data_IF_739053710051
#
_entry.id   IF_739053710051
#
_cell.length_a   1.000
_cell.length_b   1.000
_cell.length_c   1.000
_cell.angle_alpha   90.00
_cell.angle_beta   90.00
_cell.angle_gamma   90.00
#
_symmetry.space_group_name_H-M   'P 1'
#
loop_
_entity.id
_entity.type
_entity.pdbx_description
1 polymer ?
#
# COMPACT_ATOMS: atom_id res chain seq x y z
N UNK A 1 7.71 -12.19 26.12
CA UNK A 1 6.26 -11.46 25.31
C UNK A 1 6.45 -11.15 23.90
N UNK A 2 5.47 -10.99 23.26
CA UNK A 2 5.12 -10.71 21.96
C UNK A 2 5.01 -8.99 22.37
N UNK A 3 5.82 -8.39 21.36
CA UNK A 3 5.61 -6.74 21.57
C UNK A 3 4.47 -6.31 20.95
N UNK A 4 3.91 -5.42 21.43
CA UNK A 4 2.83 -4.25 21.66
C UNK A 4 3.23 -3.46 20.19
N UNK A 5 2.48 -2.83 19.77
CA UNK A 5 3.07 -1.97 18.41
C UNK A 5 1.73 -0.40 18.96
N UNK A 6 2.40 0.35 18.35
CA UNK A 6 1.69 1.77 18.45
C UNK A 6 1.51 2.62 19.69
N UNK A 7 0.57 3.28 20.01
CA UNK A 7 0.47 4.22 21.51
C UNK A 7 -0.17 3.25 22.55
N UNK A 8 0.83 2.84 23.47
CA UNK A 8 0.66 2.09 24.78
C UNK A 8 0.35 2.77 25.74
N UNK A 9 1.25 3.99 25.52
CA UNK A 9 1.60 5.34 26.69
C UNK A 9 0.04 4.84 27.96
N UNK A 10 0.01 5.02 29.08
CA UNK A 10 -0.98 5.25 29.48
C UNK A 10 -2.19 4.10 29.73
N UNK A 11 -1.56 2.74 29.24
CA UNK A 11 -2.52 2.04 29.59
C UNK A 11 -2.00 1.08 31.03
N UNK A 12 -2.95 0.87 31.17
CA UNK A 12 -3.48 0.18 32.98
C UNK A 12 -2.24 -1.32 32.21
N UNK A 13 -1.94 -1.82 33.40
CA UNK A 13 -1.06 -2.84 33.21
C UNK A 13 -1.72 -4.47 32.80
N UNK A 14 -3.25 -4.47 33.50
CA UNK A 14 -5.00 -5.15 33.04
C UNK A 14 -5.05 -5.22 31.22
N UNK A 15 -5.33 -3.58 31.03
CA UNK A 15 -5.10 -3.54 29.79
C UNK A 15 -4.23 -4.21 28.59
N UNK A 16 -3.00 -4.17 29.11
CA UNK A 16 -1.41 -4.53 28.32
C UNK A 16 -1.81 -5.83 28.30
N UNK A 17 -2.20 -6.83 29.35
CA UNK A 17 -1.86 -8.24 29.28
C UNK A 17 -3.73 -8.46 28.26
N UNK A 18 -4.29 -8.25 28.63
CA UNK A 18 -5.69 -8.29 27.60
C UNK A 18 -5.10 -8.36 26.28
N UNK A 19 -4.69 -6.79 26.04
CA UNK A 19 -4.09 -6.80 24.13
C UNK A 19 -2.98 -8.16 24.23
N UNK A 20 -1.92 -8.27 25.02
CA UNK A 20 -0.73 -9.53 24.47
C UNK A 20 -1.51 -10.45 24.47
N UNK A 21 -2.54 -11.27 25.10
CA UNK A 21 -3.02 -12.21 24.98
C UNK A 21 -4.34 -12.59 23.91
N UNK A 22 -4.67 -11.45 23.09
CA UNK A 22 -4.72 -11.64 21.33
C UNK A 22 -3.88 -12.38 20.40
N UNK A 23 -2.78 -12.07 21.01
CA UNK A 23 -1.69 -13.07 20.20
C UNK A 23 -1.71 -14.74 20.04
N UNK A 24 -2.01 -14.79 21.48
CA UNK A 24 -2.90 -16.86 21.61
C UNK A 24 -3.81 -16.87 20.60
N UNK A 25 -4.86 -15.92 20.56
CA UNK A 25 -6.15 -16.75 19.37
C UNK A 25 -5.59 -17.16 18.05
N UNK A 26 -6.14 -18.02 17.43
CA UNK A 26 -6.04 -18.74 16.33
C UNK A 26 -7.67 -18.71 16.34
N UNK A 27 -7.07 -18.13 14.39
CA UNK A 27 -8.78 -18.41 13.49
C UNK A 27 -8.84 -19.19 12.46
N UNK A 28 -9.94 -19.92 12.67
CA UNK A 28 -9.84 -20.72 10.84
C UNK A 28 -9.29 -19.68 9.95
N UNK A 29 -8.88 -20.15 9.16
CA UNK A 29 -8.49 -19.24 7.95
C UNK A 29 -8.91 -18.47 7.07
N UNK A 30 -10.47 -19.47 6.50
CA UNK A 30 -11.43 -18.43 5.77
C UNK A 30 -12.36 -17.18 6.57
N UNK A 31 -11.94 -17.35 7.67
CA UNK A 31 -12.93 -16.40 8.75
C UNK A 31 -12.34 -15.02 8.24
N UNK A 32 -13.16 -14.08 8.59
CA UNK A 32 -12.01 -12.40 8.22
C UNK A 32 -11.70 -12.46 9.81
N UNK A 33 -12.62 -12.25 11.17
CA UNK A 33 -12.25 -12.63 12.33
C UNK A 33 -13.40 -13.11 12.75
N UNK A 34 -12.87 -13.91 14.21
CA UNK A 34 -13.88 -14.91 14.90
C UNK A 34 -14.82 -13.50 15.74
N UNK A 35 -16.12 -14.25 16.07
CA UNK A 35 -17.38 -13.03 16.70
C UNK A 35 -16.62 -12.66 17.85
N UNK A 36 -16.07 -14.09 18.50
CA UNK A 36 -15.69 -13.52 20.22
C UNK A 36 -14.39 -12.71 19.65
N UNK A 37 -13.46 -12.52 19.04
CA UNK A 37 -12.41 -11.89 18.82
C UNK A 37 -12.52 -10.73 18.45
N UNK A 38 -13.54 -10.64 17.20
CA UNK A 38 -14.50 -9.07 17.36
C UNK A 38 -14.77 -8.35 18.32
N UNK A 39 -15.79 -8.97 19.06
CA UNK A 39 -16.24 -8.58 20.58
C UNK A 39 -15.19 -8.10 21.25
N UNK A 40 -13.99 -8.82 21.38
CA UNK A 40 -13.25 -8.79 22.52
C UNK A 40 -12.16 -7.40 21.71
N UNK A 41 -11.89 -7.21 20.96
CA UNK A 41 -11.27 -6.16 20.47
C UNK A 41 -11.94 -4.86 20.21
N UNK A 42 -13.21 -5.00 20.35
CA UNK A 42 -14.55 -3.81 20.65
C UNK A 42 -14.58 -3.25 21.83
N UNK A 43 -14.93 -4.44 22.35
CA UNK A 43 -14.85 -3.85 24.07
C UNK A 43 -13.32 -2.84 24.35
N UNK A 44 -12.08 -3.84 24.01
CA UNK A 44 -11.42 -3.60 24.76
C UNK A 44 -10.86 -1.89 23.64
N UNK A 45 -11.08 -1.82 23.02
CA UNK A 45 -10.85 -0.05 21.88
C UNK A 45 -11.55 0.80 22.64
N UNK A 46 -12.92 0.64 22.63
CA UNK A 46 -13.98 1.39 23.51
C UNK A 46 -13.27 1.62 25.08
N UNK A 47 -12.98 0.47 25.95
CA UNK A 47 -13.05 0.72 27.44
C UNK A 47 -11.49 1.77 27.06
N UNK A 48 -10.16 1.14 26.82
CA UNK A 48 -9.22 2.36 26.33
C UNK A 48 -8.84 3.57 25.07
N UNK A 49 -10.01 3.98 25.11
CA UNK A 49 -10.37 4.69 24.03
C UNK A 49 -9.62 5.39 23.31
N UNK A 50 -8.91 4.00 22.24
CA UNK A 50 -8.02 3.82 21.52
C UNK A 50 -8.28 2.77 20.27
N UNK A 51 -7.95 3.03 18.82
CA UNK A 51 -8.34 1.81 18.04
C UNK A 51 -7.09 0.75 18.41
N UNK A 52 -8.03 -0.57 17.89
CA UNK A 52 -7.04 -1.87 18.18
C UNK A 52 -6.81 -2.50 16.87
N UNK A 53 -5.73 -2.40 16.25
CA UNK A 53 -5.21 -3.16 14.61
C UNK A 53 -4.75 -4.46 15.17
N UNK A 54 -5.07 -5.53 14.41
CA UNK A 54 -4.91 -7.03 14.08
C UNK A 54 -4.53 -6.87 13.10
N UNK A 55 -2.88 -7.65 12.59
CA UNK A 55 -2.61 -8.01 11.21
C UNK A 55 -2.70 -9.48 11.64
N UNK A 56 -3.68 -10.29 10.90
CA UNK A 56 -3.79 -11.98 10.69
C UNK A 56 -2.56 -12.16 9.84
N UNK A 57 -2.37 -13.42 9.53
CA UNK A 57 -1.60 -14.36 8.42
C UNK A 57 -2.46 -15.31 8.06
N UNK A 58 -2.09 -15.74 6.88
CA UNK A 58 -2.97 -16.84 6.04
C UNK A 58 -3.12 -18.10 6.85
N UNK A 59 -2.65 -18.25 8.08
CA UNK A 59 -2.85 -19.71 9.13
C UNK A 59 -3.65 -19.17 10.13
N UNK A 60 -4.06 -17.76 9.96
CA UNK A 60 -5.35 -17.43 11.14
C UNK A 60 -4.23 -17.00 12.46
N UNK A 61 -2.96 -16.60 12.25
CA UNK A 61 -2.33 -16.26 13.46
C UNK A 61 -1.95 -15.04 13.69
N UNK A 62 -2.37 -14.68 14.27
CA UNK A 62 -2.03 -12.61 15.00
C UNK A 62 -0.67 -12.55 14.90
N UNK A 63 -0.37 -11.95 13.75
CA UNK A 63 1.48 -11.46 13.77
C UNK A 63 1.36 -10.52 14.40
N UNK A 64 0.68 -9.58 14.30
CA UNK A 64 1.09 -7.83 14.87
C UNK A 64 -0.59 -7.30 15.87
N UNK A 65 -0.23 -6.82 17.05
CA UNK A 65 -1.51 -6.30 17.61
C UNK A 65 -0.90 -4.77 17.33
N UNK A 66 -1.97 -4.37 17.67
CA UNK A 66 -1.69 -2.78 17.23
C UNK A 66 -2.48 -1.87 18.51
N UNK A 67 -2.12 -0.65 18.74
CA UNK A 67 -2.42 0.29 19.62
C UNK A 67 -2.69 1.51 19.04
N UNK A 68 -3.91 2.12 18.26
CA UNK A 68 -3.84 3.28 17.34
C UNK A 68 -4.33 4.53 18.48
N UNK A 69 -4.46 5.21 17.84
CA UNK A 69 -5.08 6.47 18.85
C UNK A 69 -6.42 6.40 18.59
N UNK A 70 -7.23 7.35 18.64
CA UNK A 70 -8.87 7.58 18.80
C UNK A 70 -9.78 8.04 17.06
N UNK A 71 -8.36 8.27 16.27
CA UNK A 71 -8.70 8.34 14.81
C UNK A 71 -8.19 7.31 13.68
N UNK A 72 -6.82 6.83 14.00
CA UNK A 72 -6.13 5.80 13.09
C UNK A 72 -5.37 4.86 14.08
N UNK A 73 -4.74 3.79 13.20
CA UNK A 73 -3.76 2.56 13.54
C UNK A 73 -2.49 3.51 12.44
N UNK A 74 -1.66 3.23 13.55
CA UNK A 74 -0.03 2.80 12.41
C UNK A 74 0.40 1.65 12.55
N UNK A 75 0.42 1.07 11.07
CA UNK A 75 0.55 -0.23 10.87
C UNK A 75 2.48 -0.86 11.16
N UNK A 76 2.53 -1.49 11.59
CA UNK A 76 4.35 -1.41 12.05
C UNK A 76 5.08 -2.04 10.59
N UNK A 77 6.26 -1.89 10.84
CA UNK A 77 6.72 -2.77 9.38
C UNK A 77 6.57 -3.97 9.68
N UNK A 78 6.64 -4.25 8.27
CA UNK A 78 5.98 -5.59 7.78
C UNK A 78 7.36 -6.47 7.07
N UNK A 79 8.22 -5.80 7.14
CA UNK A 79 9.29 -6.79 6.01
C UNK A 79 9.32 -7.48 6.20
N UNK A 80 8.91 -8.85 7.18
CA UNK A 80 9.52 -9.96 6.99
C UNK A 80 8.39 -10.48 6.17
N UNK A 81 7.21 -9.78 5.76
CA UNK A 81 6.41 -10.30 4.98
C UNK A 81 6.73 -9.79 3.31
N UNK A 82 7.81 -10.35 2.80
CA UNK A 82 7.87 -10.15 1.55
C UNK A 82 7.05 -10.29 0.36
N UNK A 83 6.77 -9.68 0.04
CA UNK A 83 5.70 -9.68 -1.74
C UNK A 83 6.77 -10.02 -2.41
N UNK A 84 5.97 -11.09 -3.58
CA UNK A 84 6.53 -11.57 -4.70
C UNK A 84 5.64 -10.75 -5.58
N UNK A 85 5.92 -10.38 -7.11
CA UNK A 85 5.21 -9.70 -8.08
C UNK A 85 4.18 -10.48 -8.26
N UNK A 86 2.78 -10.05 -8.10
CA UNK A 86 1.32 -10.48 -8.71
C UNK A 86 1.08 -11.71 -7.40
N UNK A 87 1.79 -11.17 -6.08
CA UNK A 87 0.85 -11.80 -5.05
C UNK A 87 0.58 -10.47 -3.92
N UNK A 88 -0.32 -10.80 -3.01
CA UNK A 88 -0.67 -10.32 -1.79
C UNK A 88 0.43 -10.80 -0.46
N UNK A 89 0.47 -9.62 0.27
CA UNK A 89 1.39 -9.72 1.68
C UNK A 89 1.02 -10.53 2.38
N UNK A 90 0.12 -11.43 2.09
CA UNK A 90 0.02 -12.55 3.32
C UNK A 90 -0.34 -12.40 4.48
N UNK A 91 -1.35 -11.02 5.01
CA UNK A 91 -0.99 -10.16 5.69
C UNK A 91 -2.90 -9.50 5.30
N UNK A 92 -3.71 -10.51 6.39
CA UNK A 92 -4.97 -9.15 6.62
C UNK A 92 -4.98 -8.33 7.68
N UNK A 93 -5.32 -7.09 7.50
CA UNK A 93 -5.64 -6.12 8.89
C UNK A 93 -6.88 -5.62 9.01
N UNK A 94 -6.74 -6.13 10.41
CA UNK A 94 -8.74 -5.73 11.00
C UNK A 94 -8.28 -4.72 12.15
N UNK A 95 -8.84 -3.54 12.01
CA UNK A 95 -8.76 -2.62 13.56
C UNK A 95 -10.46 -1.97 14.15
N UNK A 96 -10.44 -1.65 14.60
CA UNK A 96 -11.44 -0.71 15.41
C UNK A 96 -11.71 0.57 15.09
N UNK A 97 -12.96 0.74 14.54
CA UNK A 97 -13.35 2.40 13.95
C UNK A 97 -14.49 2.84 15.22
N UNK A 98 -13.97 3.59 16.39
CA UNK A 98 -14.44 4.65 17.41
C UNK A 98 -15.76 5.65 17.28
N UNK A 99 -16.13 5.83 15.84
CA UNK A 99 -17.12 6.96 15.25
C UNK A 99 -18.19 6.47 14.19
N UNK A 100 -18.38 5.09 14.54
CA UNK A 100 -18.72 4.21 13.85
C UNK A 100 -19.19 4.20 11.94
N UNK A 101 -17.41 4.57 11.67
CA UNK A 101 -17.45 5.20 10.29
C UNK A 101 -17.13 3.72 9.27
N UNK A 102 -17.39 3.57 8.38
CA UNK A 102 -17.03 2.92 7.45
C UNK A 102 -15.36 3.13 6.86
N UNK A 103 -14.76 2.43 5.95
CA UNK A 103 -13.20 2.38 5.94
C UNK A 103 -13.20 3.58 5.19
N UNK A 104 -11.94 4.04 5.79
CA UNK A 104 -11.51 5.69 5.43
C UNK A 104 -10.67 5.38 4.10
N UNK A 105 -10.29 6.73 3.95
CA UNK A 105 -9.55 6.80 2.35
C UNK A 105 -7.97 6.32 2.98
N UNK A 106 -7.38 6.47 4.52
CA UNK A 106 -6.29 6.32 5.04
C UNK A 106 -6.19 4.43 5.24
N UNK A 107 -7.09 4.37 5.34
CA UNK A 107 -7.15 2.52 5.40
C UNK A 107 -6.92 1.85 3.64
N UNK A 108 -8.24 2.58 2.49
CA UNK A 108 -7.48 2.02 1.42
C UNK A 108 -5.98 2.39 1.42
N UNK A 109 -5.83 3.32 1.73
CA UNK A 109 -3.95 3.70 1.32
C UNK A 109 -3.11 2.87 1.67
N UNK A 110 -3.70 2.30 3.10
CA UNK A 110 -3.00 1.30 3.56
C UNK A 110 -2.70 0.33 3.25
N UNK A 111 -3.90 -0.55 2.87
CA UNK A 111 -4.33 -1.88 2.17
C UNK A 111 -3.28 -1.54 0.67
N UNK A 112 -3.42 -0.66 0.00
CA UNK A 112 -2.78 -0.56 -1.30
C UNK A 112 -1.19 -0.10 -1.24
N UNK A 113 -0.59 -0.12 -0.45
CA UNK A 113 0.46 0.66 -0.16
C UNK A 113 1.32 -0.66 0.64
N UNK A 114 0.66 -1.48 1.64
CA UNK A 114 1.21 -2.58 2.07
C UNK A 114 0.91 -3.85 1.26
N UNK A 115 0.06 -3.44 0.17
CA UNK A 115 -0.33 -4.92 -0.57
C UNK A 115 -1.16 -6.16 -0.13
N UNK A 116 -1.65 -5.43 1.31
CA UNK A 116 -2.55 -6.69 1.92
C UNK A 116 -3.35 -7.64 1.47
N UNK A 117 -3.62 -8.47 2.50
CA UNK A 117 -4.78 -9.60 1.51
C UNK A 117 -5.79 -9.13 1.56
N UNK A 118 -6.51 -8.51 2.70
CA UNK A 118 -7.58 -7.69 3.09
C UNK A 118 -7.90 -6.63 4.44
N UNK A 119 -8.57 -5.32 4.06
CA UNK A 119 -8.62 -4.70 5.21
C UNK A 119 -9.98 -4.75 5.61
N UNK A 120 -10.24 -4.70 6.73
CA UNK A 120 -11.48 -4.34 7.80
C UNK A 120 -11.92 -3.65 8.91
N UNK A 121 -12.33 -2.87 8.76
CA UNK A 121 -12.84 -1.52 10.21
C UNK A 121 -14.07 -2.55 10.44
N UNK A 122 -13.72 -2.48 12.18
CA UNK A 122 -14.98 -3.43 12.73
C UNK A 122 -15.37 -2.34 13.91
N UNK A 123 -16.91 -1.68 13.17
CA UNK A 123 -17.70 -0.56 13.91
C UNK A 123 -18.00 -1.44 15.27
N UNK A 124 -18.74 -0.26 16.17
CA UNK A 124 -19.11 -1.09 17.55
C UNK A 124 -20.34 0.16 17.81
N UNK A 125 -21.09 -0.03 18.40
CA UNK A 125 -22.08 0.36 19.53
C UNK A 125 -21.66 1.82 19.85
N UNK A 126 -22.48 2.48 20.79
CA UNK A 126 -22.16 3.57 21.96
C UNK A 126 -21.67 2.75 23.07
N UNK A 127 -22.41 1.72 23.26
CA UNK A 127 -21.87 0.76 24.29
C UNK A 127 -20.48 -0.18 24.29
N UNK A 128 -20.04 -0.17 23.19
CA UNK A 128 -18.61 -0.81 23.16
C UNK A 128 -18.82 -1.69 22.41
N UNK A 129 -20.39 -2.03 22.11
CA UNK A 129 -20.23 -4.09 21.26
C UNK A 129 -20.16 -3.55 20.07
N UNK A 130 -19.57 -5.00 19.14
CA UNK A 130 -19.21 -5.10 17.79
C UNK A 130 -20.70 -4.92 17.14
N UNK A 131 -20.91 -4.00 16.17
CA UNK A 131 -22.01 -3.67 14.87
C UNK A 131 -21.79 -4.66 13.41
N UNK A 132 -21.03 -3.65 13.34
CA UNK A 132 -20.55 -4.29 11.89
C UNK A 132 -19.11 -4.29 11.58
N UNK A 133 -18.76 -5.34 10.08
CA UNK A 133 -17.45 -5.16 9.65
C UNK A 133 -17.48 -4.77 8.23
N UNK A 134 -16.97 -3.43 7.93
CA UNK A 134 -16.53 -2.53 6.80
C UNK A 134 -15.24 -3.35 6.12
N UNK A 135 -15.68 -4.12 5.11
CA UNK A 135 -14.01 -4.99 4.77
C UNK A 135 -13.79 -4.47 3.00
N UNK A 136 -12.76 -4.17 2.68
CA UNK A 136 -12.18 -4.05 1.58
C UNK A 136 -10.82 -4.58 1.12
N UNK A 137 -10.78 -5.16 -0.11
CA UNK A 137 -9.77 -5.55 -1.02
C UNK A 137 -9.14 -5.14 -2.07
N UNK A 138 -7.67 -5.26 -2.51
CA UNK A 138 -7.77 -4.72 -3.82
C UNK A 138 -7.78 -5.33 -4.90
N UNK A 139 -8.79 -5.23 -5.76
CA UNK A 139 -8.97 -5.11 -7.66
C UNK A 139 -7.92 -5.39 -8.58
N UNK A 140 -7.66 -6.32 -9.06
CA UNK A 140 -6.18 -6.56 -10.01
C UNK A 140 -6.82 -5.81 -11.30
N UNK A 141 -8.11 -5.51 -11.57
CA UNK A 141 -8.25 -5.06 -12.73
C UNK A 141 -9.27 -4.10 -12.61
N UNK A 142 -8.57 -2.39 -12.76
CA UNK A 142 -9.66 -1.39 -11.96
C UNK A 142 -10.43 -0.83 -13.40
N UNK A 143 -11.65 -2.16 -13.65
CA UNK A 143 -12.71 -1.70 -15.09
C UNK A 143 -13.12 -0.60 -14.81
N UNK A 144 -13.05 0.33 -13.71
CA UNK A 144 -13.46 1.80 -13.46
C UNK A 144 -13.13 2.97 -12.29
N UNK A 145 -11.53 3.06 -12.51
CA UNK A 145 -10.45 3.53 -11.88
C UNK A 145 -10.23 3.31 -10.34
N UNK A 146 -10.84 2.73 -9.76
CA UNK A 146 -10.85 2.39 -8.35
C UNK A 146 -10.24 1.33 -8.05
N UNK A 147 -9.46 1.04 -7.32
CA UNK A 147 -7.97 -0.02 -7.42
C UNK A 147 -8.34 -1.13 -6.15
N UNK A 148 -9.63 -0.95 -5.70
CA UNK A 148 -10.36 -1.65 -4.16
C UNK A 148 -11.94 -1.78 -4.40
N UNK A 149 -11.89 -3.09 -3.73
CA UNK A 149 -13.43 -3.06 -4.20
C UNK A 149 -13.79 -3.06 -2.33
N UNK A 150 -15.27 -2.95 -1.95
CA UNK A 150 -15.73 -2.91 -0.89
C UNK A 150 -16.86 -3.80 -0.71
N UNK A 151 -16.73 -4.59 -0.06
CA UNK A 151 -18.19 -5.46 1.09
C UNK A 151 -19.65 -4.93 0.65
N UNK A 152 -20.12 -5.24 0.91
CA UNK A 152 -21.79 -4.52 1.88
C UNK A 152 -21.27 -5.04 3.21
N UNK A 153 -21.69 -4.47 4.04
CA UNK A 153 -21.13 -4.49 5.32
C UNK A 153 -21.52 -5.96 6.32
N UNK A 154 -20.62 -6.19 6.42
CA UNK A 154 -20.82 -7.76 7.49
C UNK A 154 -21.80 -7.53 8.81
N UNK A 155 -22.41 -8.24 9.04
CA UNK A 155 -23.20 -8.89 10.33
C UNK A 155 -22.08 -9.45 11.25
N UNK A 156 -22.20 -9.58 12.58
CA UNK A 156 -21.56 -10.50 13.23
C UNK A 156 -21.52 -12.20 13.18
N UNK A 157 -22.42 -12.47 12.74
CA UNK A 157 -22.47 -13.50 12.01
C UNK A 157 -22.55 -14.40 10.46
N UNK A 158 -21.84 -12.93 10.04
CA UNK A 158 -21.68 -13.10 8.52
C UNK A 158 -19.79 -13.10 8.27
N UNK A 159 -19.32 -13.57 9.55
CA UNK A 159 -17.27 -13.07 9.14
C UNK A 159 -16.74 -14.12 8.16
N UNK A 160 -17.50 -15.05 8.03
CA UNK A 160 -16.99 -16.44 7.46
C UNK A 160 -16.59 -15.84 5.76
N UNK A 161 -16.10 -15.21 5.30
CA UNK A 161 -16.30 -14.87 4.07
C UNK A 161 -15.20 -15.32 2.95
N UNK A 162 -14.55 -16.86 3.52
CA UNK A 162 -14.27 -17.72 2.45
C UNK A 162 -12.86 -16.60 2.38
N UNK A 163 -12.02 -16.10 3.11
CA UNK A 163 -10.97 -15.40 2.77
C UNK A 163 -9.64 -16.35 1.74
N UNK A 164 -9.58 -17.20 2.23
CA UNK A 164 -8.42 -18.00 1.43
C UNK A 164 -8.95 -18.32 0.29
N UNK A 165 -10.16 -18.64 -0.42
CA UNK A 165 -10.72 -18.52 -1.77
C UNK A 165 -10.07 -17.24 -2.58
N UNK A 166 -10.93 -16.32 -1.61
CA UNK A 166 -11.06 -15.08 -1.93
C UNK A 166 -9.36 -14.12 -2.69
N UNK A 167 -8.54 -14.49 -1.73
CA UNK A 167 -6.87 -13.95 -1.73
C UNK A 167 -6.52 -14.82 -3.03
N UNK A 168 -6.94 -16.31 -3.23
CA UNK A 168 -6.55 -17.23 -4.43
C UNK A 168 -6.79 -16.28 -5.27
N UNK A 169 -7.93 -16.48 -5.91
CA UNK A 169 -8.66 -15.91 -6.89
C UNK A 169 -7.97 -14.39 -6.96
N UNK A 170 -8.15 -13.26 -6.54
CA UNK A 170 -7.52 -12.80 -6.36
C UNK A 170 -6.01 -12.41 -6.82
N UNK A 171 -5.27 -13.14 -6.19
CA UNK A 171 -3.56 -13.45 -6.90
C UNK A 171 -3.18 -14.12 -8.33
N UNK A 172 -4.50 -15.00 -8.20
CA UNK A 172 -4.73 -15.70 -9.95
C UNK A 172 -4.61 -14.63 -10.89
N UNK A 173 -5.49 -13.48 -10.34
CA UNK A 173 -5.85 -12.62 -11.47
C UNK A 173 -5.06 -11.17 -11.71
N UNK A 174 -4.53 -11.31 -10.19
CA UNK A 174 -3.06 -10.41 -10.34
C UNK A 174 -1.53 -10.88 -11.05
N UNK A 175 -1.48 -12.13 -10.71
CA UNK A 175 -0.06 -13.05 -11.48
C UNK A 175 -0.26 -12.93 -13.41
N UNK A 176 -2.25 -13.17 -13.81
CA UNK A 176 -2.57 -13.06 -14.88
C UNK A 176 -2.48 -11.78 -15.48
N UNK A 177 -3.17 -10.42 -14.73
CA UNK A 177 -2.62 -9.47 -15.19
C UNK A 177 -1.40 -8.87 -15.22
N UNK A 178 0.05 -9.02 -14.49
CA UNK A 178 0.73 -8.90 -14.65
C UNK A 178 1.77 -9.37 -15.94
N UNK A 179 1.22 -10.76 -15.94
CA UNK A 179 1.64 -11.51 -17.10
C UNK A 179 0.91 -10.77 -18.46
N UNK A 180 -0.11 -10.64 -18.59
CA UNK A 180 -1.07 -9.69 -19.67
C UNK A 180 -0.46 -8.45 -19.72
N UNK A 181 0.31 -7.57 -18.55
CA UNK A 181 1.06 -6.35 -18.92
C UNK A 181 2.24 -6.35 -19.67
N UNK A 182 3.17 -7.82 -19.23
CA UNK A 182 4.52 -8.21 -19.64
C UNK A 182 3.61 -9.11 -21.18
N UNK A 183 2.93 -9.32 -21.45
CA UNK A 183 2.56 -10.35 -22.84
C UNK A 183 1.63 -9.50 -23.81
N UNK A 184 0.77 -8.36 -23.73
CA UNK A 184 -0.32 -8.06 -24.49
C UNK A 184 -0.30 -6.56 -24.58
N UNK A 185 0.82 -5.44 -23.79
CA UNK A 185 1.31 -4.07 -24.59
C UNK A 185 2.75 -3.92 -24.67
N UNK A 186 3.42 -4.79 -24.23
CA UNK A 186 5.08 -4.59 -24.12
C UNK A 186 5.45 -3.25 -23.94
N UNK A 187 4.45 -2.25 -22.94
CA UNK A 187 4.66 -0.99 -23.04
C UNK A 187 4.43 -0.94 -21.34
N UNK A 188 4.87 -0.08 -20.63
CA UNK A 188 5.27 -0.04 -19.25
C UNK A 188 4.18 1.35 -19.07
N UNK A 189 3.49 1.67 -18.16
CA UNK A 189 2.55 2.84 -18.20
C UNK A 189 3.41 3.57 -16.40
N UNK A 190 3.54 4.72 -17.05
CA UNK A 190 4.20 5.77 -15.99
C UNK A 190 3.39 6.31 -15.50
N UNK A 191 4.02 7.20 -14.45
CA UNK A 191 4.04 8.50 -14.01
C UNK A 191 5.23 9.00 -13.99
N UNK A 192 5.10 10.49 -14.86
CA UNK A 192 6.39 11.71 -14.89
C UNK A 192 5.63 12.50 -13.57
N UNK A 193 6.97 12.35 -12.47
CA UNK A 193 7.07 13.14 -11.03
C UNK A 193 8.55 14.56 -11.20
N UNK A 194 8.06 15.58 -11.17
CA UNK A 194 8.74 16.53 -11.38
C UNK A 194 8.67 17.45 -9.48
N UNK A 195 9.65 16.86 -8.83
CA UNK A 195 9.92 18.08 -7.39
C UNK A 195 11.07 19.15 -7.44
N UNK A 196 10.65 20.42 -8.02
CA UNK A 196 11.50 21.33 -8.36
C UNK A 196 11.53 22.52 -7.54
N UNK A 197 12.58 23.31 -6.90
CA UNK A 197 12.56 24.85 -6.89
C UNK A 197 12.39 25.55 -7.95
N UNK A 198 12.84 25.19 -9.05
CA UNK A 198 12.77 25.77 -10.45
C UNK A 198 11.25 26.54 -10.69
N UNK A 199 11.40 27.33 -11.57
CA UNK A 199 9.83 28.27 -11.77
C UNK A 199 8.97 27.40 -12.76
N UNK A 200 8.11 27.62 -12.61
CA UNK A 200 6.90 26.33 -12.93
C UNK A 200 6.87 26.38 -14.52
N UNK A 201 7.10 27.57 -15.35
CA UNK A 201 7.49 27.45 -16.64
C UNK A 201 8.41 26.27 -17.03
N UNK A 202 9.89 26.40 -16.30
CA UNK A 202 11.04 25.59 -16.88
C UNK A 202 10.56 24.16 -16.43
N UNK A 203 9.66 24.04 -15.37
CA UNK A 203 9.28 22.61 -14.89
C UNK A 203 8.34 21.79 -15.58
N UNK A 204 7.69 22.76 -16.02
CA UNK A 204 6.70 21.87 -17.27
C UNK A 204 7.05 21.65 -18.15
N UNK A 205 8.15 22.64 -18.92
CA UNK A 205 9.06 22.31 -20.31
C UNK A 205 9.94 20.67 -19.85
N UNK A 206 10.32 20.77 -18.84
CA UNK A 206 11.49 19.51 -18.57
C UNK A 206 10.43 18.25 -18.19
N UNK A 207 9.22 18.37 -18.26
CA UNK A 207 8.37 17.32 -17.86
C UNK A 207 7.66 16.95 -19.12
N UNK A 208 7.99 18.24 -19.96
CA UNK A 208 7.59 17.49 -21.55
C UNK A 208 8.28 17.11 -22.18
N UNK A 209 9.64 17.58 -21.83
CA UNK A 209 11.08 16.52 -22.59
C UNK A 209 10.89 15.21 -22.05
N UNK A 210 11.03 15.32 -20.59
CA UNK A 210 10.27 13.70 -20.34
C UNK A 210 9.47 12.81 -20.38
N UNK A 211 8.21 13.44 -20.89
CA UNK A 211 7.27 12.64 -21.64
C UNK A 211 7.56 12.39 -22.97
N UNK A 212 8.51 13.08 -24.09
CA UNK A 212 8.58 12.72 -25.00
C UNK A 212 9.84 11.41 -24.72
N UNK A 213 10.96 11.90 -23.99
CA UNK A 213 11.66 10.63 -23.84
C UNK A 213 11.06 9.33 -23.41
N UNK A 214 10.32 9.18 -22.56
CA UNK A 214 9.70 8.43 -21.74
C UNK A 214 8.55 7.37 -23.38
N UNK A 215 7.63 7.89 -24.04
CA UNK A 215 7.25 7.90 -25.20
C UNK A 215 8.20 6.97 -26.15
N UNK A 216 9.50 7.58 -26.16
CA UNK A 216 10.32 7.15 -26.95
C UNK A 216 11.21 5.69 -26.46
N UNK A 217 10.86 5.65 -25.28
CA UNK A 217 11.73 4.54 -24.64
C UNK A 217 10.27 3.35 -24.77
N UNK A 218 9.25 3.47 -25.62
CA UNK A 218 7.81 3.15 -25.52
C UNK A 218 6.84 2.41 -24.19
N UNK A 219 6.81 3.63 -23.42
CA UNK A 219 6.84 3.91 -22.12
C UNK A 219 5.16 4.81 -22.20
N UNK A 220 4.20 4.39 -22.02
CA UNK A 220 3.25 4.88 -22.32
C UNK A 220 2.97 5.89 -20.76
N UNK A 221 2.27 7.16 -21.05
CA UNK A 221 2.19 8.23 -20.17
C UNK A 221 0.55 8.39 -19.36
N UNK A 222 0.84 8.15 -17.85
CA UNK A 222 -0.56 8.05 -17.54
C UNK A 222 -1.30 9.75 -16.80
N UNK A 223 -0.15 10.56 -16.35
CA UNK A 223 -0.15 11.88 -15.89
C UNK A 223 1.65 11.93 -15.39
N UNK A 224 1.39 14.03 -15.34
CA UNK A 224 2.40 14.04 -15.12
C UNK A 224 2.05 15.46 -13.43
N UNK A 225 2.93 15.13 -12.63
CA UNK A 225 2.99 15.44 -11.25
C UNK A 225 4.34 16.76 -11.26
N UNK A 226 3.56 17.93 -11.15
CA UNK A 226 4.85 18.97 -10.43
C UNK A 226 4.40 19.41 -9.30
N UNK A 227 5.34 19.09 -8.06
CA UNK A 227 5.67 19.60 -6.94
C UNK A 227 7.15 20.82 -7.06
N UNK A 228 6.19 21.94 -7.11
CA UNK A 228 7.24 23.32 -6.30
C UNK A 228 8.04 23.43 -5.36
N UNK A 229 8.71 23.37 -4.73
CA UNK A 229 9.37 23.56 -3.85
C UNK A 229 10.13 25.17 -3.03
N UNK A 230 10.17 25.61 -1.92
CA UNK A 230 11.37 26.37 -1.66
C UNK A 230 12.44 26.12 -1.43
N UNK A 231 12.71 24.62 -1.33
CA UNK A 231 13.76 23.76 -0.90
C UNK A 231 13.60 22.35 -0.64
N UNK A 232 14.84 22.00 -1.94
CA UNK A 232 14.37 20.14 -1.98
C UNK A 232 15.23 19.49 -0.32
N UNK A 233 14.34 18.78 0.11
CA UNK A 233 15.23 18.01 1.49
C UNK A 233 16.28 16.96 0.84
N UNK A 234 17.67 17.28 1.17
CA UNK A 234 18.29 16.30 0.90
C UNK A 234 18.04 15.19 1.14
N UNK A 235 17.45 14.49 2.21
CA UNK A 235 16.96 13.16 2.89
C UNK A 235 15.85 12.44 2.13
N UNK A 236 14.91 13.59 1.82
CA UNK A 236 13.67 13.27 1.74
C UNK A 236 12.96 14.40 0.30
N UNK A 237 13.12 13.46 -0.98
CA UNK A 237 12.37 14.39 -2.46
C UNK A 237 11.28 15.40 -2.34
N UNK A 238 10.36 14.30 -1.67
CA UNK A 238 8.75 14.58 -1.49
C UNK A 238 8.79 14.28 0.70
N UNK A 239 7.49 14.40 1.13
CA UNK A 239 7.15 13.94 2.35
C UNK A 239 6.32 12.84 1.96
N UNK A 240 6.14 12.12 2.94
CA UNK A 240 5.29 11.08 3.12
C UNK A 240 3.72 11.16 2.66
N UNK A 241 2.96 12.12 2.71
CA UNK A 241 1.52 12.60 2.54
C UNK A 241 1.76 12.47 1.02
N UNK A 242 2.42 13.37 0.33
CA UNK A 242 2.71 13.34 -1.35
C UNK A 242 3.14 12.17 -1.53
N UNK A 243 4.12 11.55 -1.03
CA UNK A 243 4.03 10.19 -2.02
C UNK A 243 2.98 9.39 -1.85
N UNK A 244 2.52 9.32 -0.27
CA UNK A 244 0.81 8.50 -0.41
C UNK A 244 -0.05 8.76 -1.59
N UNK A 245 -0.09 10.35 -1.64
CA UNK A 245 -1.33 10.67 -3.16
C UNK A 245 -0.43 10.32 -3.99
N UNK A 246 0.80 10.23 -4.69
CA UNK A 246 1.41 9.99 -5.78
C UNK A 246 1.23 8.34 -5.70
N UNK A 247 0.96 7.66 -5.18
CA UNK A 247 0.76 5.76 -4.83
C UNK A 247 -0.67 5.82 -5.43
N UNK A 248 -1.62 6.22 -4.65
CA UNK A 248 -3.05 6.16 -4.40
C UNK A 248 -3.26 6.71 -5.98
N UNK A 249 -2.71 7.75 -6.75
CA UNK A 249 -2.86 8.11 -8.49
C UNK A 249 -2.40 7.03 -8.96
N UNK A 250 -1.31 6.45 -9.00
CA UNK A 250 -0.46 5.41 -9.52
C UNK A 250 -1.40 3.91 -9.62
N UNK A 251 -2.23 4.01 -8.49
CA UNK A 251 -2.98 2.31 -8.78
C UNK A 251 -4.25 2.97 -9.32
N UNK A 252 -4.75 4.31 -9.02
CA UNK A 252 -5.78 4.77 -9.63
C UNK A 252 -5.84 4.63 -11.40
N UNK A 253 -4.51 4.86 -11.57
CA UNK A 253 -4.76 5.06 -13.38
C UNK A 253 -3.69 3.31 -13.36
N UNK A 254 -3.82 3.30 -13.23
CA UNK A 254 -3.07 1.41 -13.05
C UNK A 254 -1.53 1.37 -14.15
N UNK A 255 -0.73 2.32 -13.40
CA UNK A 255 0.15 2.76 -13.41
C UNK A 255 1.36 1.68 -13.05
N UNK A 256 2.78 1.40 -13.44
CA UNK A 256 3.32 0.10 -13.28
C UNK A 256 5.16 1.16 -12.81
N UNK A 257 5.13 2.29 -12.95
CA UNK A 257 6.41 2.88 -13.36
C UNK A 257 6.42 4.15 -12.81
N UNK A 258 7.02 4.90 -11.94
CA UNK A 258 6.92 6.33 -11.33
C UNK A 258 8.53 6.59 -12.22
N UNK A 259 8.85 7.69 -12.84
CA UNK A 259 10.04 8.01 -13.26
C UNK A 259 9.72 9.78 -12.56
N UNK A 260 10.86 9.94 -12.09
CA UNK A 260 11.32 11.11 -11.29
C UNK A 260 12.55 12.11 -12.54
N UNK A 261 12.01 13.54 -12.88
CA UNK A 261 12.91 13.99 -13.34
C UNK A 261 14.04 14.47 -13.06
N UNK A 262 14.37 14.30 -11.69
CA UNK A 262 15.15 14.40 -10.90
C UNK A 262 16.48 13.35 -10.76
N UNK A 263 17.35 13.26 -11.05
CA UNK A 263 18.22 12.12 -10.25
C UNK A 263 18.15 12.19 -8.81
N UNK A 264 18.31 10.45 -8.28
CA UNK A 264 17.43 9.91 -7.20
C UNK A 264 19.16 9.93 -6.80
N UNK A 265 18.92 10.02 -5.64
CA UNK A 265 20.06 9.40 -4.64
C UNK A 265 19.63 8.27 -4.31
N UNK A 266 20.86 6.95 -4.08
CA UNK A 266 20.26 5.90 -2.77
C UNK A 266 19.68 5.83 -2.05
N UNK A 267 19.75 7.15 -1.45
CA UNK A 267 18.96 6.95 0.46
C UNK A 267 17.27 7.02 0.09
N UNK A 268 17.29 8.79 -0.94
CA UNK A 268 15.76 8.53 -1.48
C UNK A 268 15.19 7.83 -2.69
N UNK A 269 16.03 6.78 -3.29
CA UNK A 269 15.38 5.60 -4.22
C UNK A 269 15.07 4.70 -2.89
N UNK A 270 15.88 4.42 -1.85
CA UNK A 270 15.28 3.21 -0.65
C UNK A 270 14.46 3.99 0.16
N UNK A 271 14.28 5.06 0.49
CA UNK A 271 13.16 6.21 1.32
C UNK A 271 11.71 5.40 0.70
N UNK A 272 11.89 5.33 -1.25
CA UNK A 272 10.75 5.59 -1.32
C UNK A 272 10.49 3.89 -1.92
N UNK A 273 11.21 3.37 -2.26
CA UNK A 273 10.95 1.56 -2.20
C UNK A 273 10.77 1.43 -1.23
N UNK A 274 11.51 1.65 0.16
CA UNK A 274 10.38 0.89 1.69
C UNK A 274 9.22 1.11 1.64
N UNK A 275 8.37 2.33 1.25
CA UNK A 275 7.27 2.19 1.24
C UNK A 275 6.12 2.23 0.03
N UNK A 276 6.71 1.48 -1.02
CA UNK A 276 6.10 1.08 -2.35
C UNK A 276 6.50 0.48 -2.87
N UNK A 277 5.90 -0.86 -3.40
CA UNK A 277 5.93 -1.89 -4.42
C UNK A 277 5.79 -1.68 -5.66
N UNK A 278 6.30 -0.80 -6.35
CA UNK A 278 6.03 0.26 -7.85
C UNK A 278 7.67 0.51 -8.05
N UNK A 279 8.03 0.46 -9.36
CA UNK A 279 9.12 0.19 -10.55
C UNK A 279 9.70 1.41 -9.98
N UNK A 280 10.49 2.35 -9.90
CA UNK A 280 11.16 3.45 -9.67
C UNK A 280 12.01 3.55 -10.40
N UNK A 281 11.98 4.68 -11.13
CA UNK A 281 13.18 5.11 -12.11
C UNK A 281 13.61 6.51 -12.15
N UNK A 282 14.98 7.56 -12.19
CA UNK A 282 14.79 8.25 -12.59
C UNK A 282 15.54 8.78 -13.98
N UNK A 283 15.48 10.11 -14.51
CA UNK A 283 16.11 10.18 -15.84
C UNK A 283 16.98 10.07 -16.15
N UNK A 284 18.40 9.93 -15.55
CA UNK A 284 19.25 9.22 -16.09
C UNK A 284 19.07 7.61 -16.22
N UNK A 285 18.44 7.04 -15.68
CA UNK A 285 18.07 5.35 -16.17
C UNK A 285 17.11 5.20 -16.89
N UNK A 286 16.22 6.04 -17.12
CA UNK A 286 15.05 6.15 -18.40
C UNK A 286 16.17 6.44 -19.30
N UNK A 287 17.21 7.24 -19.56
CA UNK A 287 17.85 7.68 -20.85
C UNK A 287 19.10 6.35 -21.12
N UNK A 288 19.13 5.75 -20.23
CA UNK A 288 20.21 4.54 -20.12
C UNK A 288 19.55 2.96 -20.70
N UNK A 289 18.23 3.50 -20.18
CA UNK A 289 17.07 1.76 -20.17
C UNK A 289 17.00 1.94 -22.43
N UNK A 290 16.68 3.75 -22.34
CA UNK A 290 16.72 3.94 -24.01
C UNK A 290 17.41 3.48 -24.61
N UNK A 291 19.01 3.36 -24.38
CA UNK A 291 20.32 3.35 -25.01
C UNK A 291 20.35 2.00 -25.09
N UNK A 292 19.98 1.06 -24.21
CA UNK A 292 20.38 -0.26 -24.01
C UNK A 292 19.77 -1.12 -24.96
N UNK A 293 18.37 -0.61 -24.98
CA UNK A 293 16.86 -0.68 -26.16
C UNK A 293 17.38 -0.73 -27.45
N UNK A 294 18.12 0.24 -28.10
CA UNK A 294 18.68 1.00 -29.34
C UNK A 294 20.00 0.53 -29.47
N UNK A 295 20.74 -0.12 -28.64
CA UNK A 295 22.49 -0.56 -28.97
C UNK A 295 22.11 -2.44 -29.61
N UNK A 296 22.24 -2.21 -30.99
CA UNK A 296 22.52 -3.34 -31.48
C UNK A 296 23.55 -3.97 -31.61
N UNK A 297 24.72 -3.48 -31.38
CA UNK A 297 25.85 -4.16 -31.25
C UNK A 297 26.35 -4.50 -29.86
N UNK A 298 27.38 -5.58 -29.99
CA UNK A 298 27.89 -5.89 -28.44
C UNK A 298 29.00 -4.94 -27.73
N UNK A 299 29.38 -4.22 -28.58
CA UNK A 299 30.02 -2.73 -27.86
C UNK A 299 29.59 -1.90 -27.37
N UNK A 300 28.26 -1.46 -28.37
CA UNK A 300 27.04 -0.55 -27.94
C UNK A 300 26.64 -1.03 -26.29
N UNK A 301 26.18 -2.29 -26.34
CA UNK A 301 25.80 -2.60 -25.17
C UNK A 301 26.77 -3.02 -24.05
N UNK A 302 27.98 -2.86 -24.06
CA UNK A 302 28.95 -3.06 -23.29
C UNK A 302 29.26 -1.60 -22.62
N UNK A 303 29.13 -0.63 -23.30
CA UNK A 303 29.21 1.08 -22.89
C UNK A 303 28.20 1.69 -21.99
N UNK A 304 27.05 0.96 -22.34
CA UNK A 304 25.90 1.45 -21.85
C UNK A 304 25.49 0.50 -20.35
N UNK A 305 26.30 -0.74 -20.57
CA UNK A 305 26.17 -1.06 -18.46
C UNK A 305 27.36 -0.47 -17.74
N UNK A 306 28.23 0.38 -18.61
CA UNK A 306 29.52 0.59 -17.38
C UNK A 306 29.14 2.37 -17.12
N UNK A 307 28.32 3.01 -17.75
CA UNK A 307 27.58 3.80 -17.30
C UNK A 307 26.45 4.10 -16.26
#
# INVERSE_FOLDING_TARGET
>A
MKKLFGNIGGLKASHIRKLENLYRRRLPPQFLISFELARDISRLSHEIRRQIGLLINRQGRIAYVIVGDHQKILIPDTSDYRVAPGRLRGLRCIHTHLGNEPLTTDDFTDLALLRLDIMAAITMTEAGYFHKAHVGYILPKSIYGKPFQILSPLNPQDLDIGCLDLIQSLETELAHATSLYEADTGKERALLVSVTTAYRKTAMSSLEELEDLALSGGIDVAEKILQLRRKVNPRFLMGPGKLQELIILALQKSVTLIIFDQELNPSQIRSITDQIDLKIIDRTQLILDIFAQRAQTREGKLQVELA
#
